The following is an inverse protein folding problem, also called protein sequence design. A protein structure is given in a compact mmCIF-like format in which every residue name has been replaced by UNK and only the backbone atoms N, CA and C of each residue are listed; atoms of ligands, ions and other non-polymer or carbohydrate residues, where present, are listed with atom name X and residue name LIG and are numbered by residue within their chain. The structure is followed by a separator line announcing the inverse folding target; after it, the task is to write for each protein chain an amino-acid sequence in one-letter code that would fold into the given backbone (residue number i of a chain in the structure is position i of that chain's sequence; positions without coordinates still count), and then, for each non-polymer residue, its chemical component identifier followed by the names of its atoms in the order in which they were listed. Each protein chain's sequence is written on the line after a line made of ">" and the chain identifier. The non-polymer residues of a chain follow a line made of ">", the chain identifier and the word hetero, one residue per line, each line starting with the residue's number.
data_IF_127854599710
#
_entry.id   IF_127854599710
#
_cell.length_a   1.000
_cell.length_b   1.000
_cell.length_c   1.000
_cell.angle_alpha   90.00
_cell.angle_beta   90.00
_cell.angle_gamma   90.00
#
_symmetry.space_group_name_H-M   'P 1'
#
loop_
_entity.id
_entity.type
_entity.pdbx_description
1 polymer ?
#
# COMPACT_ATOMS: atom_id res chain seq x y z
N UNK A 1 5.99 -5.92 21.87
CA UNK A 1 4.71 -5.76 21.74
C UNK A 1 3.93 -6.95 22.16
N UNK A 2 3.18 -7.51 23.50
CA UNK A 2 2.46 -8.61 23.73
C UNK A 2 1.61 -9.09 22.37
N UNK A 3 1.75 -10.19 21.91
CA UNK A 3 0.37 -10.71 21.35
C UNK A 3 -1.05 -10.59 21.81
N UNK A 4 -0.79 -10.70 22.93
CA UNK A 4 -2.42 -10.56 23.04
C UNK A 4 -2.87 -8.99 23.32
N UNK A 5 -2.30 -8.22 22.58
CA UNK A 5 -2.78 -6.74 22.32
C UNK A 5 -2.55 -6.58 20.94
N UNK A 6 -2.50 -7.33 20.16
CA UNK A 6 -2.55 -7.34 18.98
C UNK A 6 -3.60 -7.74 17.91
N UNK A 7 -4.03 -6.74 16.97
CA UNK A 7 -4.97 -7.28 16.26
C UNK A 7 -4.15 -8.08 15.48
N UNK A 8 -4.34 -9.50 15.54
CA UNK A 8 -4.10 -10.88 15.00
C UNK A 8 -4.97 -11.20 14.20
N UNK A 9 -4.96 -11.67 13.30
CA UNK A 9 -6.20 -11.88 11.85
C UNK A 9 -5.90 -12.67 11.03
N UNK A 10 -5.03 -14.26 11.53
CA UNK A 10 -4.31 -14.92 10.83
C UNK A 10 -5.89 -15.73 10.20
N UNK A 11 -5.23 -16.46 9.15
CA UNK A 11 -6.42 -17.21 8.22
C UNK A 11 -5.67 -18.84 8.15
N UNK A 12 -6.48 -19.80 8.26
CA UNK A 12 -5.86 -21.34 8.03
C UNK A 12 -6.34 -21.38 6.61
N UNK A 13 -7.40 -21.44 5.94
CA UNK A 13 -7.54 -21.73 4.54
C UNK A 13 -7.27 -20.59 3.63
N UNK A 14 -6.87 -21.28 2.46
CA UNK A 14 -6.30 -20.24 0.98
C UNK A 14 -7.55 -19.38 0.83
N UNK A 15 -7.52 -17.98 0.52
CA UNK A 15 -8.65 -17.24 -0.06
C UNK A 15 -8.62 -17.84 -1.70
N UNK A 16 -9.66 -17.57 -1.90
CA UNK A 16 -10.23 -18.43 -3.42
C UNK A 16 -9.99 -17.02 -4.14
N UNK A 17 -10.13 -16.08 -3.70
CA UNK A 17 -9.88 -15.15 -4.92
C UNK A 17 -8.25 -14.57 -5.23
N UNK A 18 -7.18 -15.14 -4.37
CA UNK A 18 -6.11 -14.74 -4.36
C UNK A 18 -5.21 -15.96 -5.39
N UNK A 19 -4.24 -15.70 -6.50
CA UNK A 19 -3.88 -16.33 -7.46
C UNK A 19 -2.86 -15.98 -7.02
N UNK A 20 -1.95 -15.24 -6.29
CA UNK A 20 -0.22 -15.26 -5.79
C UNK A 20 0.31 -15.88 -5.05
N UNK A 21 1.46 -16.46 -5.09
CA UNK A 21 1.47 -17.10 -3.43
C UNK A 21 1.41 -15.87 -2.44
N UNK A 22 2.47 -14.39 -2.45
CA UNK A 22 2.62 -13.26 -1.97
C UNK A 22 1.24 -12.92 -1.28
N UNK A 23 -0.03 -12.69 -2.02
CA UNK A 23 -1.24 -12.15 -2.08
C UNK A 23 -1.80 -13.31 -0.85
N UNK A 24 -1.74 -14.70 -1.05
CA UNK A 24 -2.42 -15.61 -0.13
C UNK A 24 -1.44 -15.39 1.21
N UNK A 25 -0.13 -15.31 1.08
CA UNK A 25 0.58 -15.42 2.56
C UNK A 25 0.14 -14.01 3.17
N UNK A 26 0.26 -12.97 2.37
CA UNK A 26 -0.32 -11.53 3.28
C UNK A 26 -1.33 -12.01 3.66
N UNK A 27 -2.30 -11.90 2.87
CA UNK A 27 -3.72 -12.50 3.80
C UNK A 27 -3.75 -13.60 5.09
N UNK A 28 -2.81 -14.25 5.00
CA UNK A 28 -2.95 -15.42 5.82
C UNK A 28 -2.54 -14.92 7.15
N UNK A 29 -1.29 -14.14 7.05
CA UNK A 29 -0.33 -13.57 8.06
C UNK A 29 -1.02 -12.43 8.86
N UNK A 30 -2.25 -11.97 8.34
CA UNK A 30 -3.18 -10.61 8.80
C UNK A 30 -2.02 -9.68 8.73
N UNK A 31 -1.77 -9.48 7.69
CA UNK A 31 -0.86 -8.18 7.39
C UNK A 31 -1.61 -7.63 6.20
N UNK A 32 -2.48 -8.09 5.53
CA UNK A 32 -3.75 -6.98 4.86
C UNK A 32 -5.49 -8.10 5.06
N UNK A 33 -6.12 -7.20 4.80
CA UNK A 33 -7.70 -7.42 4.47
C UNK A 33 -8.50 -6.72 3.02
N UNK A 34 -8.81 -7.36 2.28
CA UNK A 34 -9.28 -6.69 1.39
C UNK A 34 -10.74 -5.65 1.18
N UNK A 35 -11.01 -4.94 0.72
CA UNK A 35 -12.08 -3.91 0.95
C UNK A 35 -13.26 -3.94 -0.45
N UNK A 36 -12.42 -3.80 -1.46
CA UNK A 36 -12.89 -3.83 -2.06
C UNK A 36 -12.25 -4.35 -3.69
N UNK A 37 -11.95 -4.42 -5.00
CA UNK A 37 -11.45 -5.05 -6.06
C UNK A 37 -10.38 -4.00 -5.83
N UNK A 38 -8.41 -4.37 -5.95
CA UNK A 38 -7.33 -3.73 -5.80
C UNK A 38 -7.39 -2.57 -4.73
N UNK A 39 -8.24 -2.63 -3.65
CA UNK A 39 -8.13 -2.35 -2.39
C UNK A 39 -8.21 -2.79 -0.95
N UNK A 40 -7.08 -2.34 -0.22
CA UNK A 40 -6.82 -3.08 0.94
C UNK A 40 -6.99 -2.33 2.09
N UNK A 41 -7.45 -2.49 3.13
CA UNK A 41 -6.47 -2.30 4.33
C UNK A 41 -4.99 -3.05 4.87
N UNK A 42 -4.16 -2.26 5.48
CA UNK A 42 -3.20 -2.53 6.11
C UNK A 42 -3.46 -2.81 7.35
N UNK A 43 -3.29 -4.64 7.98
CA UNK A 43 -3.49 -4.26 9.38
C UNK A 43 -2.13 -4.07 10.42
N UNK A 44 -2.08 -4.23 11.37
CA UNK A 44 -0.99 -3.55 12.36
C UNK A 44 0.36 -4.41 11.72
N UNK A 45 0.71 -5.51 11.66
CA UNK A 45 1.32 -6.09 11.18
C UNK A 45 2.20 -5.51 9.31
N UNK A 46 1.38 -5.24 9.05
CA UNK A 46 1.08 -5.13 7.44
C UNK A 46 1.99 -3.57 8.01
N UNK A 47 1.41 -2.61 8.52
CA UNK A 47 1.88 -0.98 8.68
C UNK A 47 3.24 -1.18 8.75
N UNK A 48 3.70 -2.24 10.25
CA UNK A 48 4.99 -2.49 10.71
C UNK A 48 6.45 -2.39 9.36
N UNK A 49 5.23 -3.46 8.47
CA UNK A 49 6.75 -4.06 7.41
C UNK A 49 6.58 -2.88 6.39
N UNK A 50 5.46 -2.07 5.92
CA UNK A 50 5.40 -0.80 5.06
C UNK A 50 6.37 0.26 5.47
N UNK A 51 5.97 0.32 6.76
CA UNK A 51 6.79 1.56 7.59
C UNK A 51 8.54 1.38 7.46
N UNK A 52 9.00 -0.31 7.68
CA UNK A 52 10.35 -0.39 7.30
C UNK A 52 11.02 0.06 5.65
N UNK A 53 10.00 -0.06 4.75
CA UNK A 53 10.07 -0.12 3.30
C UNK A 53 10.51 0.86 3.37
N UNK A 54 9.52 1.90 3.85
CA UNK A 54 9.28 3.33 3.63
C UNK A 54 10.50 3.93 4.40
N UNK A 55 11.19 3.33 5.10
CA UNK A 55 12.20 4.28 6.07
C UNK A 55 13.55 4.32 5.18
N UNK A 56 13.55 2.82 4.46
CA UNK A 56 15.05 2.40 3.67
C UNK A 56 14.46 3.14 2.24
N UNK A 57 13.75 3.25 2.23
CA UNK A 57 13.54 4.29 0.81
C UNK A 57 13.69 5.52 0.93
N UNK A 58 13.32 6.07 1.95
CA UNK A 58 13.79 7.54 2.71
C UNK A 58 15.11 7.83 2.83
N UNK A 59 15.80 6.76 3.65
CA UNK A 59 17.28 6.71 4.04
C UNK A 59 18.03 7.09 2.61
N UNK A 60 17.73 6.30 1.24
CA UNK A 60 18.46 5.73 0.16
C UNK A 60 18.21 7.39 -0.64
N UNK A 61 16.99 8.05 -0.27
CA UNK A 61 16.81 9.08 -1.19
C UNK A 61 17.24 10.11 -0.66
N UNK A 62 17.34 10.25 1.03
CA UNK A 62 18.40 11.48 1.67
C UNK A 62 19.48 11.45 1.26
N UNK A 63 20.33 10.28 1.05
CA UNK A 63 21.42 10.17 1.51
C UNK A 63 22.14 10.57 -0.50
N UNK A 64 21.21 10.73 -1.48
CA UNK A 64 21.39 11.19 -2.43
C UNK A 64 21.00 12.22 -2.74
N UNK A 65 20.68 13.35 -1.74
CA UNK A 65 20.44 14.49 -1.77
C UNK A 65 18.31 15.33 -2.13
N UNK A 66 17.59 13.88 -2.50
CA UNK A 66 16.58 14.11 -2.40
C UNK A 66 15.83 15.57 -1.39
N UNK A 67 15.18 15.79 -1.83
CA UNK A 67 14.51 16.36 -0.55
C UNK A 67 12.63 15.49 -0.56
N UNK A 68 12.18 15.72 0.40
CA UNK A 68 10.83 15.26 0.51
C UNK A 68 9.49 15.47 0.68
N UNK A 69 8.60 15.45 -0.15
CA UNK A 69 7.66 16.65 0.01
C UNK A 69 6.04 15.71 0.47
N UNK A 70 5.04 16.08 0.92
CA UNK A 70 4.02 15.25 0.51
C UNK A 70 2.53 16.32 0.17
N UNK A 71 2.41 15.94 -1.48
CA UNK A 71 1.25 16.75 -1.82
C UNK A 71 -0.38 15.78 -1.27
N UNK A 72 -1.27 16.27 -1.75
CA UNK A 72 -2.68 16.25 -1.93
C UNK A 72 -2.78 15.10 -2.89
N UNK A 73 -3.46 13.84 -2.53
CA UNK A 73 -3.81 13.14 -3.06
C UNK A 73 -5.07 13.14 -4.32
N UNK A 74 -5.87 14.38 -3.98
CA UNK A 74 -7.19 14.72 -4.76
C UNK A 74 -5.78 16.18 -5.39
N UNK A 75 -6.45 16.50 -6.66
CA UNK A 75 -5.96 17.49 -7.52
C UNK A 75 -6.57 17.97 -8.68
N UNK A 76 -6.82 19.34 -8.54
CA UNK A 76 -7.74 20.08 -9.80
C UNK A 76 -7.10 19.48 -11.11
N UNK A 77 -8.39 19.26 -11.65
CA UNK A 77 -8.54 18.84 -13.21
C UNK A 77 -7.36 19.65 -13.93
N UNK A 78 -7.32 20.63 -13.77
CA UNK A 78 -6.77 21.68 -14.97
C UNK A 78 -5.49 21.56 -14.83
N UNK A 79 -4.67 21.12 -13.66
CA UNK A 79 -3.20 20.52 -13.98
C UNK A 79 -3.07 19.37 -15.13
N UNK A 80 -3.82 18.75 -14.91
CA UNK A 80 -4.11 17.65 -15.75
C UNK A 80 -3.93 18.07 -17.65
N UNK A 81 -4.77 18.99 -17.88
CA UNK A 81 -5.32 19.04 -19.41
C UNK A 81 -3.65 19.98 -19.57
N UNK A 82 -3.37 20.70 -18.48
CA UNK A 82 -2.17 21.58 -19.23
C UNK A 82 -0.57 20.78 -19.35
N UNK A 83 -0.73 19.75 -19.10
CA UNK A 83 0.24 18.54 -19.30
C UNK A 83 0.38 17.30 -20.34
N UNK A 84 -1.13 17.59 -20.33
CA UNK A 84 -1.30 15.93 -21.48
C UNK A 84 -2.66 15.34 -21.06
N UNK A 85 -3.64 14.83 -21.85
CA UNK A 85 -4.95 14.51 -21.78
C UNK A 85 -5.12 13.26 -20.42
N UNK A 86 -5.72 14.10 -19.12
CA UNK A 86 -5.75 13.02 -18.43
C UNK A 86 -6.55 12.13 -18.47
N UNK A 87 -6.80 11.63 -19.71
CA UNK A 87 -7.15 10.26 -20.23
C UNK A 87 -6.45 8.96 -20.03
N UNK A 88 -4.99 9.69 -20.30
CA UNK A 88 -4.21 8.32 -20.61
C UNK A 88 -3.65 7.84 -19.01
N UNK A 89 -4.10 8.75 -17.75
CA UNK A 89 -3.98 7.78 -16.41
C UNK A 89 -5.12 7.81 -16.08
N UNK A 90 -6.47 8.14 -16.35
CA UNK A 90 -7.46 7.34 -16.01
C UNK A 90 -7.94 6.24 -16.79
N UNK A 91 -7.09 5.65 -17.59
CA UNK A 91 -7.18 4.60 -18.62
C UNK A 91 -7.08 3.48 -17.67
N UNK A 92 -6.24 3.19 -16.52
CA UNK A 92 -5.51 1.99 -15.84
C UNK A 92 -6.27 1.53 -14.61
N UNK A 93 -7.32 1.65 -14.39
CA UNK A 93 -8.13 1.52 -12.89
C UNK A 93 -9.63 1.32 -13.65
#
# INVERSE_FOLDING_TARGET
>A
MKTSNLLLATQRENPSDAETISHQLMIKAGLIRKVASGVYNWLPLGIKVLRNVENIVRQEMNDSGAQEVLMPMVQPSELWKETGDGNNMAKNY
#
